data_IF_738844157675
#
_entry.id   IF_738844157675
#
_cell.length_a   1.000
_cell.length_b   1.000
_cell.length_c   1.000
_cell.angle_alpha   90.00
_cell.angle_beta   90.00
_cell.angle_gamma   90.00
#
_symmetry.space_group_name_H-M   'P 1'
#
loop_
_entity.id
_entity.type
_entity.pdbx_description
1 polymer ?
#
# COMPACT_ATOMS: atom_id res chain seq x y z
N UNK A 1 -13.24 19.00 -2.64
CA UNK A 1 -13.22 17.51 -1.88
C UNK A 1 -13.91 16.54 -2.34
N UNK A 2 -13.23 15.77 -2.62
CA UNK A 2 -14.47 14.38 -3.06
C UNK A 2 -14.66 13.90 -1.86
N UNK A 3 -16.03 13.38 -1.86
CA UNK A 3 -16.37 12.85 -0.55
C UNK A 3 -15.71 11.61 -0.82
N UNK A 4 -15.69 10.97 0.85
CA UNK A 4 -14.26 9.57 1.46
C UNK A 4 -15.24 8.57 0.34
N UNK A 5 -16.68 8.46 0.66
CA UNK A 5 -17.19 7.50 -0.08
C UNK A 5 -17.49 7.41 -1.16
N UNK A 6 -17.24 8.42 -1.82
CA UNK A 6 -17.30 8.06 -3.70
C UNK A 6 -15.78 7.59 -3.76
N UNK A 7 -14.75 8.39 -3.35
CA UNK A 7 -13.73 7.48 -3.42
C UNK A 7 -13.16 5.69 -3.52
N UNK A 8 -14.19 5.73 -2.26
CA UNK A 8 -14.13 4.17 -2.00
C UNK A 8 -14.79 3.40 -2.86
N UNK A 9 -16.24 3.71 -3.31
CA UNK A 9 -17.08 3.57 -4.11
C UNK A 9 -16.45 3.08 -5.66
N UNK A 10 -15.85 3.97 -5.67
CA UNK A 10 -14.51 4.32 -7.39
C UNK A 10 -13.23 2.90 -6.85
N UNK A 11 -12.98 2.87 -6.09
CA UNK A 11 -11.90 2.11 -5.43
C UNK A 11 -12.65 0.78 -5.30
N UNK A 12 -13.55 0.40 -5.12
CA UNK A 12 -14.30 -0.77 -4.88
C UNK A 12 -14.72 -1.26 -6.60
N UNK A 13 -14.74 -0.46 -7.54
CA UNK A 13 -15.15 -0.42 -9.03
C UNK A 13 -13.65 -1.13 -9.58
N UNK A 14 -12.43 -0.40 -9.03
CA UNK A 14 -11.58 -0.57 -9.57
C UNK A 14 -11.03 -2.51 -8.82
N UNK A 15 -10.68 -2.38 -8.07
CA UNK A 15 -10.71 -3.66 -7.60
C UNK A 15 -11.18 -4.91 -8.34
N UNK A 16 -12.53 -4.53 -8.92
CA UNK A 16 -13.57 -5.36 -9.10
C UNK A 16 -12.78 -6.10 -10.56
N UNK A 17 -11.70 -5.22 -11.02
CA UNK A 17 -11.21 -5.07 -12.56
C UNK A 17 -10.29 -5.83 -12.68
N UNK A 18 -9.45 -6.25 -11.40
CA UNK A 18 -8.23 -7.05 -11.14
C UNK A 18 -8.33 -7.94 -10.63
N UNK A 19 -7.63 -8.92 -11.56
CA UNK A 19 -7.46 -10.19 -10.81
C UNK A 19 -7.30 -10.61 -9.51
N UNK A 20 -7.55 -11.67 -8.62
CA UNK A 20 -6.93 -11.68 -7.07
C UNK A 20 -5.69 -11.68 -7.26
N UNK A 21 -4.91 -11.47 -5.73
CA UNK A 21 -3.57 -11.16 -5.17
C UNK A 21 -2.96 -12.85 -5.11
N UNK A 22 -2.10 -12.94 -5.74
CA UNK A 22 -1.52 -14.55 -6.07
C UNK A 22 -0.10 -14.28 -5.03
N UNK A 23 -0.40 -14.08 -3.20
CA UNK A 23 0.27 -14.48 -2.47
C UNK A 23 0.30 -15.73 -1.62
N UNK A 24 -0.61 -16.97 -1.95
CA UNK A 24 -1.19 -18.09 -1.51
C UNK A 24 -0.36 -19.25 -2.78
N UNK A 25 0.23 -19.42 -4.23
CA UNK A 25 0.67 -19.89 -4.83
C UNK A 25 2.09 -20.45 -4.37
N UNK A 26 2.88 -19.36 -3.86
CA UNK A 26 4.31 -19.65 -4.03
C UNK A 26 4.85 -20.15 -2.21
N UNK A 27 3.89 -19.75 -1.16
CA UNK A 27 4.38 -20.58 -0.31
C UNK A 27 3.68 -21.95 -0.22
N UNK A 28 3.09 -22.20 -1.29
CA UNK A 28 3.07 -23.82 -1.88
C UNK A 28 3.94 -24.74 -2.27
N UNK A 29 4.19 -23.70 -3.36
CA UNK A 29 5.43 -24.06 -4.14
C UNK A 29 6.96 -24.10 -3.51
N UNK A 30 7.31 -23.37 -2.54
CA UNK A 30 8.30 -23.45 -1.90
C UNK A 30 8.59 -24.13 -0.66
N UNK A 31 7.63 -24.52 -0.31
CA UNK A 31 7.33 -25.94 0.47
C UNK A 31 7.40 -27.10 0.35
N UNK A 32 8.34 -26.97 -1.18
CA UNK A 32 8.87 -28.69 -1.43
C UNK A 32 10.35 -28.81 -1.85
N UNK A 33 11.51 -27.90 -0.97
CA UNK A 33 12.42 -27.70 -1.38
C UNK A 33 13.01 -27.72 -0.29
N UNK A 34 13.38 -28.95 0.97
CA UNK A 34 14.31 -28.86 1.67
C UNK A 34 14.51 -28.05 2.99
N UNK A 35 13.20 -27.46 3.55
CA UNK A 35 14.14 -26.84 5.13
C UNK A 35 12.85 -27.60 5.92
N UNK A 36 13.30 -27.65 7.21
CA UNK A 36 12.24 -27.84 8.21
C UNK A 36 12.42 -26.56 9.66
N UNK A 37 11.13 -25.95 8.45
CA UNK A 37 10.88 -24.60 8.91
C UNK A 37 9.66 -24.62 9.55
N UNK A 38 9.63 -24.88 10.71
CA UNK A 38 8.49 -25.15 11.71
C UNK A 38 7.09 -24.90 11.30
N UNK A 39 6.31 -25.85 11.05
CA UNK A 39 4.73 -25.50 10.51
C UNK A 39 3.87 -25.90 12.19
N UNK A 40 3.12 -24.71 11.83
CA UNK A 40 2.30 -25.02 13.71
C UNK A 40 0.71 -25.26 13.26
N UNK A 41 0.04 -25.73 14.36
CA UNK A 41 -1.47 -25.78 14.04
C UNK A 41 -1.86 -24.43 14.37
N UNK A 42 -2.71 -24.03 13.67
CA UNK A 42 -3.16 -22.80 13.89
C UNK A 42 -4.79 -22.75 13.25
N UNK A 43 -5.08 -20.82 12.83
CA UNK A 43 -6.14 -20.77 12.21
C UNK A 43 -6.21 -20.55 11.07
N UNK A 44 -5.82 -21.04 10.05
CA UNK A 44 -5.59 -21.27 8.79
C UNK A 44 -7.09 -21.73 7.90
N UNK A 45 -7.44 -21.97 6.65
CA UNK A 45 -8.36 -22.27 6.10
C UNK A 45 -8.08 -23.79 5.07
N UNK A 46 -6.32 -23.88 4.96
CA UNK A 46 -6.03 -25.18 4.59
C UNK A 46 -5.67 -26.50 5.78
N UNK A 47 -6.27 -27.13 5.17
CA UNK A 47 -6.06 -28.85 6.27
C UNK A 47 -4.83 -29.29 5.84
N UNK A 48 -4.13 -29.55 7.81
CA UNK A 48 -3.27 -29.56 7.79
C UNK A 48 -3.08 -31.30 8.05
N UNK A 49 -3.43 -31.69 9.31
CA UNK A 49 -3.40 -33.27 9.50
C UNK A 49 -4.87 -33.30 10.34
N UNK A 50 -5.14 -34.56 10.22
CA UNK A 50 -6.05 -35.43 11.71
C UNK A 50 -5.30 -35.23 12.41
N UNK A 51 -5.90 -34.85 13.71
CA UNK A 51 -5.11 -35.18 14.94
C UNK A 51 -5.96 -36.12 15.88
N UNK A 52 -5.71 -37.16 16.80
CA UNK A 52 -6.52 -37.02 17.51
C UNK A 52 -6.93 -36.58 18.92
N UNK A 53 -8.44 -36.15 19.19
CA UNK A 53 -8.95 -35.62 20.17
C UNK A 53 -8.21 -35.47 21.55
N UNK A 54 -7.95 -34.43 22.48
CA UNK A 54 -7.55 -34.45 23.29
C UNK A 54 -8.41 -33.71 24.29
N UNK A 55 -8.15 -33.71 25.63
CA UNK A 55 -10.04 -33.56 26.41
C UNK A 55 -9.49 -31.89 26.47
N UNK A 56 -8.70 -31.21 26.24
CA UNK A 56 -8.72 -29.67 26.48
C UNK A 56 -8.85 -29.05 24.89
N UNK A 57 -9.60 -29.82 23.70
CA UNK A 57 -10.21 -29.71 23.05
C UNK A 57 -11.93 -29.22 23.04
N UNK A 58 -12.34 -28.17 22.43
CA UNK A 58 -13.43 -27.91 22.02
C UNK A 58 -14.62 -28.47 20.75
N UNK A 59 -15.39 -28.82 21.83
CA UNK A 59 -16.23 -30.12 20.81
C UNK A 59 -17.04 -29.74 19.24
N UNK A 60 -16.74 -28.40 18.98
CA UNK A 60 -17.31 -27.54 17.90
C UNK A 60 -16.10 -27.93 16.96
N UNK A 61 -14.96 -28.55 17.21
CA UNK A 61 -13.57 -29.16 16.60
C UNK A 61 -13.39 -30.26 16.25
N UNK A 62 -14.09 -30.90 16.43
CA UNK A 62 -14.38 -32.74 15.74
C UNK A 62 -14.65 -32.51 14.78
N UNK A 63 -14.14 -33.16 14.02
CA UNK A 63 -14.35 -33.96 12.76
C UNK A 63 -15.71 -34.91 12.86
N UNK A 64 -16.57 -34.95 13.11
CA UNK A 64 -17.63 -35.96 13.14
C UNK A 64 -17.36 -36.78 12.17
N UNK A 65 -17.65 -36.28 10.58
CA UNK A 65 -17.63 -37.36 9.42
C UNK A 65 -16.04 -38.39 9.60
N UNK A 66 -15.10 -37.63 9.89
CA UNK A 66 -13.58 -38.46 10.16
C UNK A 66 -13.86 -39.68 11.50
N UNK A 67 -14.36 -38.89 12.30
CA UNK A 67 -14.52 -39.77 13.33
C UNK A 67 -15.59 -40.63 13.72
N UNK A 68 -16.87 -40.62 12.98
CA UNK A 68 -17.86 -41.67 12.70
C UNK A 68 -17.21 -43.35 11.96
N UNK A 69 -15.88 -43.09 11.50
CA UNK A 69 -15.35 -44.42 10.68
C UNK A 69 -14.47 -45.29 11.80
N UNK A 70 -14.48 -44.81 12.82
CA UNK A 70 -13.63 -45.34 13.79
C UNK A 70 -14.31 -45.40 15.51
N UNK A 71 -13.72 -46.18 16.13
CA UNK A 71 -13.94 -45.69 17.56
C UNK A 71 -12.91 -44.48 18.55
N UNK A 72 -12.40 -43.41 17.54
CA UNK A 72 -11.38 -42.78 17.98
C UNK A 72 -11.98 -41.25 17.20
N UNK A 73 -12.22 -40.23 18.64
CA UNK A 73 -12.30 -38.50 18.02
C UNK A 73 -11.41 -37.85 17.18
N UNK A 74 -11.44 -37.50 16.09
CA UNK A 74 -10.25 -36.68 15.24
C UNK A 74 -11.02 -35.42 15.21
N UNK A 75 -9.91 -34.44 15.22
CA UNK A 75 -9.57 -33.14 15.44
C UNK A 75 -9.23 -32.34 14.02
N UNK A 76 -9.75 -31.78 13.05
CA UNK A 76 -9.30 -31.39 12.10
C UNK A 76 -8.20 -30.03 12.77
N UNK A 77 -6.78 -30.12 11.92
CA UNK A 77 -6.03 -29.08 12.31
C UNK A 77 -6.15 -28.68 11.08
N UNK A 78 -5.69 -26.87 11.12
CA UNK A 78 -5.66 -26.11 9.91
C UNK A 78 -4.01 -25.40 10.03
N UNK A 79 -3.17 -25.19 8.85
CA UNK A 79 -2.26 -24.51 9.10
C UNK A 79 -2.31 -23.16 9.55
N UNK A 80 -1.35 -22.98 9.95
CA UNK A 80 -1.44 -21.43 10.69
C UNK A 80 -1.00 -20.22 9.56
N UNK A 81 -1.72 -19.94 9.08
CA UNK A 81 -1.39 -18.52 7.84
C UNK A 81 -1.94 -17.62 8.79
N UNK A 82 -0.36 -17.05 9.34
CA UNK A 82 -0.54 -15.61 9.80
C UNK A 82 -0.82 -14.92 8.93
N UNK A 83 -1.99 -13.89 8.90
CA UNK A 83 -2.44 -12.90 8.40
C UNK A 83 -1.07 -11.63 8.02
N UNK A 84 -0.65 -11.46 7.18
CA UNK A 84 0.18 -9.83 6.89
C UNK A 84 -0.62 -8.76 7.36
N UNK A 85 0.23 -7.66 7.68
CA UNK A 85 -0.30 -6.81 7.95
C UNK A 85 0.21 -5.64 6.81
N UNK A 86 -0.39 -4.74 6.75
CA UNK A 86 -0.94 -3.87 5.70
C UNK A 86 -0.47 -2.46 5.91
N UNK A 87 0.23 -1.61 6.12
CA UNK A 87 -0.16 0.17 6.72
C UNK A 87 0.10 0.65 5.44
N UNK A 88 -0.93 1.67 5.26
CA UNK A 88 -1.05 2.93 4.33
C UNK A 88 -0.87 4.37 4.96
N UNK A 89 0.08 5.27 4.40
CA UNK A 89 -0.13 6.46 4.53
C UNK A 89 0.39 7.63 3.19
N UNK A 90 -1.04 8.41 3.18
CA UNK A 90 -1.10 9.24 2.46
C UNK A 90 -0.46 10.73 2.61
N UNK A 91 0.21 11.67 2.44
CA UNK A 91 0.69 12.26 2.30
C UNK A 91 -0.66 13.70 2.11
N UNK A 92 -0.64 14.39 3.59
CA UNK A 92 -1.58 15.57 3.71
C UNK A 92 -1.22 17.24 3.27
N UNK A 93 0.46 17.38 2.79
CA UNK A 93 0.62 18.48 2.29
C UNK A 93 -0.36 19.01 1.21
N UNK A 94 -0.74 20.01 1.18
CA UNK A 94 -1.33 21.26 0.16
C UNK A 94 -0.76 21.04 -0.59
N UNK A 95 0.32 20.49 -1.03
CA UNK A 95 0.98 20.49 -2.46
C UNK A 95 0.52 18.87 -3.24
N UNK A 96 0.60 17.92 -2.44
CA UNK A 96 -0.31 17.21 -2.43
C UNK A 96 -1.62 16.73 -2.99
N UNK A 97 -2.45 17.71 -1.95
CA UNK A 97 -4.04 17.56 -1.81
C UNK A 97 -4.13 18.62 -2.90
N UNK A 98 -3.68 19.10 -4.07
CA UNK A 98 -3.25 20.27 -5.31
C UNK A 98 -3.90 19.41 -6.30
N UNK A 99 -4.98 19.77 -7.18
CA UNK A 99 -4.92 19.38 -8.58
C UNK A 99 -4.85 20.78 -9.41
N UNK A 100 -4.50 20.87 -11.04
CA UNK A 100 -4.57 21.46 -12.23
C UNK A 100 -5.72 21.84 -12.58
N UNK A 101 -5.96 22.94 -12.82
CA UNK A 101 -7.20 23.46 -13.54
C UNK A 101 -7.34 22.60 -14.98
N UNK A 102 -8.48 21.57 -14.59
CA UNK A 102 -9.04 21.00 -15.59
C UNK A 102 -9.40 19.23 -15.39
N UNK A 103 -8.48 19.25 -13.92
CA UNK A 103 -8.34 17.69 -13.46
C UNK A 103 -9.21 17.58 -12.72
N UNK A 104 -9.83 16.12 -12.72
CA UNK A 104 -11.29 15.69 -11.93
C UNK A 104 -10.82 15.53 -10.27
N UNK A 105 -9.79 15.07 -10.20
CA UNK A 105 -9.38 14.32 -8.59
C UNK A 105 -7.59 15.50 -8.18
N UNK A 106 -7.42 15.50 -7.13
CA UNK A 106 -6.35 15.65 -6.64
C UNK A 106 -4.98 14.57 -6.45
N UNK A 107 -4.20 15.08 -6.28
CA UNK A 107 -3.25 13.48 -6.41
C UNK A 107 -3.06 12.70 -5.29
N UNK A 108 -3.45 13.50 -4.41
CA UNK A 108 -3.93 12.96 -2.99
C UNK A 108 -5.06 12.23 -2.99
N UNK A 109 -6.21 12.43 -3.70
CA UNK A 109 -7.35 11.77 -4.02
C UNK A 109 -7.50 10.52 -4.78
N UNK A 110 -6.09 10.86 -5.82
CA UNK A 110 -5.94 9.17 -6.85
C UNK A 110 -5.43 8.44 -6.11
N UNK A 111 -4.02 9.03 -5.28
CA UNK A 111 -3.52 7.88 -4.41
C UNK A 111 -4.20 7.27 -3.48
N UNK A 112 -5.26 8.49 -2.79
CA UNK A 112 -6.22 7.48 -1.92
C UNK A 112 -7.12 6.32 -2.71
N UNK A 113 -7.40 6.45 -3.56
CA UNK A 113 -8.21 5.37 -4.80
C UNK A 113 -7.48 4.25 -5.07
N UNK A 114 -6.03 4.23 -5.25
CA UNK A 114 -5.26 3.26 -5.37
C UNK A 114 -5.04 2.40 -4.27
N UNK A 115 -4.89 3.06 -3.14
CA UNK A 115 -4.31 2.56 -1.83
C UNK A 115 -5.55 2.18 -1.30
N UNK A 116 -7.16 2.34 -1.15
CA UNK A 116 -8.56 1.86 -0.99
C UNK A 116 -8.58 0.22 -2.08
N UNK A 117 -8.21 0.81 -3.54
CA UNK A 117 -8.59 -0.61 -4.20
C UNK A 117 -7.80 -1.85 -3.13
N UNK A 118 -6.35 -1.59 -3.21
CA UNK A 118 -5.93 -2.35 -2.69
C UNK A 118 -5.79 -2.98 -1.28
N UNK A 119 -5.93 -2.14 -0.67
CA UNK A 119 -6.62 -2.50 0.89
C UNK A 119 -8.22 -3.46 0.76
N UNK A 120 -8.72 -3.26 -0.32
CA UNK A 120 -9.91 -3.69 -0.32
C UNK A 120 -9.88 -5.30 -1.08
N UNK A 121 -8.50 -5.56 -2.12
CA UNK A 121 -8.44 -7.27 -2.32
C UNK A 121 -7.60 -7.60 -1.40
N UNK A 122 -6.52 -6.80 -0.71
CA UNK A 122 -6.10 -7.22 0.71
C UNK A 122 -7.18 -8.24 1.60
N UNK A 123 -7.97 -6.93 2.34
CA UNK A 123 -9.18 -7.19 2.79
C UNK A 123 -10.11 -8.59 2.38
N UNK A 124 -10.15 -9.06 1.26
CA UNK A 124 -10.84 -9.78 1.08
C UNK A 124 -10.00 -11.47 0.88
N UNK A 125 -8.65 -11.53 1.04
CA UNK A 125 -7.72 -12.16 0.79
C UNK A 125 -7.42 -12.34 2.68
N UNK A 126 -7.93 -11.98 3.54
CA UNK A 126 -7.53 -12.16 4.81
C UNK A 126 -6.73 -11.28 5.61
N UNK A 127 -5.68 -10.51 4.82
CA UNK A 127 -4.87 -9.39 5.13
C UNK A 127 -5.18 -8.51 6.01
N UNK A 128 -4.11 -7.93 6.89
CA UNK A 128 -4.81 -6.61 7.90
C UNK A 128 -4.15 -5.62 7.11
N UNK A 129 -5.67 -4.48 7.42
CA UNK A 129 -5.07 -3.13 6.91
C UNK A 129 -5.62 -2.34 7.57
N UNK A 130 -4.66 -1.15 7.35
CA UNK A 130 -4.67 -0.13 8.91
C UNK A 130 -3.90 1.28 7.87
N UNK A 131 -3.73 2.30 8.90
CA UNK A 131 -3.32 4.11 8.20
C UNK A 131 -1.74 3.67 9.17
N UNK A 132 -1.03 3.67 8.54
CA UNK A 132 0.26 3.89 9.33
C UNK A 132 0.16 5.90 9.73
N UNK A 133 0.53 5.83 11.55
CA UNK A 133 0.34 6.70 12.18
C UNK A 133 -1.31 7.14 12.73
N UNK A 134 -1.87 6.12 12.27
CA UNK A 134 -3.43 6.02 12.95
C UNK A 134 -3.42 5.81 13.71
N UNK A 135 -4.83 6.15 14.41
CA UNK A 135 -4.97 6.19 16.23
C UNK A 135 -5.52 4.89 16.17
N UNK A 136 -5.66 3.57 15.46
CA UNK A 136 -6.63 2.56 15.35
C UNK A 136 -5.53 1.66 14.93
N UNK A 137 -5.43 0.52 15.70
CA UNK A 137 -4.89 -0.79 14.90
C UNK A 137 -5.16 -1.25 13.14
N UNK A 138 -4.79 -2.03 12.49
CA UNK A 138 -4.88 -2.64 11.61
C UNK A 138 -5.73 -3.98 11.69
N UNK A 139 -6.62 -3.80 10.87
CA UNK A 139 -7.83 -5.22 11.60
C UNK A 139 -8.32 -5.86 9.77
N UNK A 140 -9.64 -6.67 9.42
CA UNK A 140 -9.60 -7.49 8.90
C UNK A 140 -11.11 -7.03 8.50
N UNK A 141 -11.44 -7.18 7.27
CA UNK A 141 -12.99 -7.11 6.42
C UNK A 141 -13.14 -5.91 6.27
N UNK A 142 -14.51 -5.48 5.88
CA UNK A 142 -15.10 -4.66 5.32
C UNK A 142 -15.09 -3.29 6.11
N UNK A 143 -15.28 -3.30 7.54
CA UNK A 143 -15.12 -2.21 8.90
C UNK A 143 -13.33 -1.78 8.31
N UNK A 144 -12.61 -2.66 8.20
CA UNK A 144 -11.36 -1.97 7.88
C UNK A 144 -11.19 -1.18 7.20
N UNK A 145 -11.50 -1.31 5.93
CA UNK A 145 -11.44 -0.36 4.49
C UNK A 145 -12.16 0.98 5.03
N UNK A 146 -13.44 0.79 5.53
CA UNK A 146 -14.53 2.31 5.86
C UNK A 146 -13.20 3.01 6.77
N UNK A 147 -12.89 2.49 7.40
CA UNK A 147 -11.75 3.01 8.73
C UNK A 147 -10.73 3.67 8.34
N UNK A 148 -10.23 2.92 7.24
CA UNK A 148 -9.04 3.22 6.40
C UNK A 148 -9.21 4.18 5.36
N UNK A 149 -10.24 4.28 5.39
CA UNK A 149 -10.81 5.41 3.84
C UNK A 149 -11.15 6.96 5.33
N UNK A 150 -11.66 6.93 5.93
CA UNK A 150 -11.72 8.03 7.03
C UNK A 150 -10.46 8.23 7.44
N UNK A 151 -9.45 7.27 8.12
CA UNK A 151 -7.78 8.02 8.37
C UNK A 151 -7.13 8.87 7.21
N UNK A 152 -7.12 8.10 6.01
CA UNK A 152 -6.41 8.88 5.35
C UNK A 152 -7.13 9.99 5.06
N UNK A 153 -8.50 10.62 4.63
CA UNK A 153 -9.06 11.33 4.55
C UNK A 153 -8.67 12.66 5.63
N UNK A 154 -8.72 12.02 6.69
CA UNK A 154 -7.96 12.98 7.70
C UNK A 154 -6.86 13.16 7.80
N UNK A 155 -5.87 12.70 7.53
CA UNK A 155 -4.34 12.77 7.31
C UNK A 155 -3.76 13.13 8.87
N UNK A 156 -2.31 13.20 9.20
CA UNK A 156 -1.88 13.15 10.18
C UNK A 156 -1.33 14.37 10.74
N UNK A 157 -2.22 15.23 10.04
CA UNK A 157 -1.71 16.80 10.66
C UNK A 157 -0.49 17.07 10.24
N UNK A 158 0.06 17.10 9.07
CA UNK A 158 1.58 17.50 8.61
C UNK A 158 2.52 16.85 9.23
N UNK A 159 2.72 16.18 10.29
CA UNK A 159 3.30 14.96 10.56
C UNK A 159 3.89 13.37 10.45
N UNK A 160 4.77 13.31 9.44
CA UNK A 160 5.27 12.21 9.09
C UNK A 160 4.89 11.09 10.43
N UNK A 161 4.92 9.95 9.99
CA UNK A 161 4.33 8.86 10.67
C UNK A 161 5.30 8.48 11.37
N UNK A 162 5.72 7.85 12.73
CA UNK A 162 6.62 7.13 13.53
C UNK A 162 6.48 5.27 13.19
N UNK A 163 7.27 5.03 12.96
CA UNK A 163 7.41 3.28 12.91
C UNK A 163 6.46 2.40 13.46
N UNK A 164 5.53 1.27 13.35
CA UNK A 164 4.38 1.09 13.74
C UNK A 164 5.27 -0.10 14.89
N UNK A 165 4.17 -0.95 15.82
CA UNK A 165 5.00 -1.68 16.88
C UNK A 165 5.47 -2.69 16.85
N UNK A 166 4.81 -3.43 15.60
CA UNK A 166 5.02 -4.30 14.72
C UNK A 166 5.16 -4.05 13.53
N UNK A 167 6.29 -5.67 12.65
CA UNK A 167 6.53 -5.16 11.44
C UNK A 167 5.63 -5.44 10.53
N UNK A 168 5.26 -4.85 9.25
CA UNK A 168 4.11 -4.35 8.23
C UNK A 168 4.73 -4.52 7.31
N UNK A 169 4.06 -4.53 6.19
CA UNK A 169 4.28 -4.11 4.11
C UNK A 169 3.74 -2.79 4.69
N UNK A 170 4.48 -1.60 4.53
CA UNK A 170 4.38 0.11 4.19
C UNK A 170 4.11 0.31 3.03
N UNK A 171 2.69 1.07 2.35
CA UNK A 171 2.06 1.79 1.26
C UNK A 171 2.45 3.47 1.55
N UNK A 172 3.09 4.04 1.18
CA UNK A 172 3.21 5.83 1.38
C UNK A 172 3.17 6.11 0.16
N UNK A 173 2.30 7.12 0.16
CA UNK A 173 2.10 8.04 -1.14
C UNK A 173 2.31 9.17 -1.03
N UNK A 174 2.63 9.86 -1.99
CA UNK A 174 3.16 11.82 -1.80
C UNK A 174 3.42 11.77 -2.90
N UNK A 175 3.86 13.27 -3.50
CA UNK A 175 4.70 14.26 -4.73
C UNK A 175 6.15 13.71 -4.48
N UNK A 176 6.45 13.71 -3.17
CA UNK A 176 8.22 13.13 -2.95
C UNK A 176 8.73 14.35 -3.59
N UNK A 177 8.59 15.71 -3.81
CA UNK A 177 9.41 16.71 -4.01
C UNK A 177 10.29 17.51 -2.87
N UNK A 178 10.39 17.39 -1.69
CA UNK A 178 10.94 17.48 -0.62
C UNK A 178 12.13 16.71 -1.01
N UNK A 179 13.55 17.69 -0.59
CA UNK A 179 14.58 16.40 -1.19
C UNK A 179 15.01 15.55 -0.26
N UNK A 180 16.04 14.65 -1.25
CA UNK A 180 16.18 12.77 -0.72
C UNK A 180 16.71 13.06 0.54
N UNK A 181 17.38 13.87 1.20
CA UNK A 181 18.28 13.57 2.27
C UNK A 181 17.49 13.56 3.44
N UNK A 182 16.47 14.55 3.42
CA UNK A 182 15.10 14.21 4.36
C UNK A 182 14.02 13.21 3.66
N UNK A 183 13.83 12.95 2.58
CA UNK A 183 12.83 11.49 2.97
C UNK A 183 13.78 10.40 3.33
N UNK A 184 15.24 10.28 2.75
CA UNK A 184 16.10 9.44 3.69
C UNK A 184 16.56 9.37 5.38
N UNK A 185 15.79 10.38 5.95
CA UNK A 185 15.69 10.25 7.22
C UNK A 185 14.15 10.05 7.90
N UNK A 186 13.15 10.44 6.94
CA UNK A 186 11.85 10.19 7.54
C UNK A 186 12.14 8.79 7.08
N UNK A 187 12.10 7.93 6.47
CA UNK A 187 11.92 6.58 5.90
C UNK A 187 12.68 6.07 6.77
N UNK A 188 14.04 5.84 6.98
CA UNK A 188 15.19 5.31 7.66
C UNK A 188 14.73 4.40 9.10
N UNK A 189 13.84 5.34 9.59
CA UNK A 189 13.18 4.25 11.25
C UNK A 189 12.17 3.32 10.65
N UNK A 190 11.35 4.03 9.09
CA UNK A 190 10.50 2.94 8.81
C UNK A 190 10.74 1.61 8.44
N UNK A 191 12.29 1.64 7.42
CA UNK A 191 12.56 0.85 6.98
C UNK A 191 13.38 -0.05 8.05
N UNK A 192 14.19 0.68 8.90
CA UNK A 192 14.15 -0.76 10.02
C UNK A 192 13.84 -1.00 10.77
N UNK A 193 12.28 -1.40 10.83
CA UNK A 193 11.43 -1.48 11.16
C UNK A 193 10.28 -2.91 10.91
N UNK A 194 10.50 -2.72 9.43
CA UNK A 194 9.41 -2.84 8.04
C UNK A 194 10.65 -2.76 7.21
N UNK A 195 10.75 -3.90 6.85
CA UNK A 195 11.82 -4.69 5.61
C UNK A 195 11.12 -4.62 4.10
N UNK A 196 9.67 -4.13 4.13
CA UNK A 196 8.75 -4.10 2.89
C UNK A 196 7.86 -2.73 3.10
N UNK A 197 7.94 -2.26 1.77
CA UNK A 197 7.51 -1.10 1.33
C UNK A 197 7.28 -0.44 0.02
N UNK A 198 6.14 0.27 0.05
CA UNK A 198 5.84 0.53 -1.50
C UNK A 198 5.81 2.41 -1.45
N UNK A 199 6.93 3.01 -2.28
CA UNK A 199 6.48 4.45 -2.46
C UNK A 199 5.79 4.76 -3.88
N UNK A 200 4.76 5.46 -3.54
CA UNK A 200 3.35 5.70 -4.67
C UNK A 200 3.83 6.71 -4.87
N UNK A 201 4.61 7.32 -5.83
CA UNK A 201 4.69 8.40 -6.29
C UNK A 201 3.21 9.41 -7.30
N UNK A 202 3.00 9.71 -7.10
CA UNK A 202 1.55 10.33 -7.50
C UNK A 202 1.89 12.22 -7.96
N UNK A 203 2.05 12.62 -9.63
CA UNK A 203 2.16 13.53 -10.12
C UNK A 203 1.09 14.23 -10.61
N UNK A 204 1.16 15.12 -11.15
CA UNK A 204 -0.01 15.61 -11.76
C UNK A 204 0.77 16.35 -13.72
N UNK A 205 -0.26 15.62 -14.75
CA UNK A 205 0.29 16.16 -16.11
C UNK A 205 0.89 17.55 -15.89
N UNK A 206 0.73 18.56 -15.38
CA UNK A 206 1.56 20.06 -15.59
C UNK A 206 2.70 19.93 -15.02
N UNK A 207 2.92 18.76 -14.14
CA UNK A 207 4.31 18.78 -13.87
C UNK A 207 5.06 18.47 -13.89
N UNK A 208 4.83 16.63 -14.80
CA UNK A 208 5.36 15.95 -15.90
C UNK A 208 5.71 16.83 -17.10
N UNK A 209 4.57 17.58 -18.31
CA UNK A 209 4.98 18.29 -19.05
C UNK A 209 5.61 19.75 -19.23
N UNK A 210 5.53 20.07 -18.17
CA UNK A 210 5.87 21.62 -17.79
C UNK A 210 5.48 22.35 -18.83
N UNK A 211 4.22 23.08 -19.18
CA UNK A 211 3.49 23.22 -20.11
C UNK A 211 3.60 24.61 -20.53
N UNK A 212 4.42 25.36 -19.33
CA UNK A 212 4.45 26.78 -19.52
C UNK A 212 5.05 27.57 -20.43
N UNK A 213 4.77 29.01 -20.81
CA UNK A 213 5.56 29.61 -21.79
C UNK A 213 5.38 31.43 -21.27
N UNK A 214 6.02 31.80 -21.87
CA UNK A 214 6.36 33.45 -21.80
C UNK A 214 6.50 33.65 -20.15
N UNK A 215 5.37 34.78 -19.73
CA UNK A 215 6.08 35.16 -18.47
C UNK A 215 4.70 34.50 -17.74
N UNK A 216 5.21 33.54 -16.51
CA UNK A 216 4.15 32.66 -15.52
C UNK A 216 4.47 32.94 -14.06
N UNK A 217 3.41 33.38 -13.48
CA UNK A 217 3.78 33.25 -12.18
C UNK A 217 3.30 31.88 -11.30
N UNK A 218 4.14 31.22 -10.93
CA UNK A 218 4.23 29.74 -9.63
C UNK A 218 4.01 29.88 -8.82
N UNK A 219 3.54 29.52 -7.82
CA UNK A 219 2.62 29.55 -6.40
C UNK A 219 2.86 27.91 -6.03
N UNK A 220 3.63 27.90 -5.31
CA UNK A 220 3.75 26.68 -4.48
C UNK A 220 2.42 25.95 -3.17
N UNK A 221 1.40 25.44 -3.78
CA UNK A 221 -0.15 25.27 -2.54
C UNK A 221 0.79 25.19 -1.49
N UNK A 222 -0.40 25.75 -0.57
CA UNK A 222 -0.61 25.63 1.03
C UNK A 222 0.58 26.65 1.66
N UNK A 223 1.67 27.17 0.68
CA UNK A 223 2.38 28.43 0.91
C UNK A 223 2.35 29.77 0.19
N UNK A 224 2.56 30.86 0.85
CA UNK A 224 3.04 32.23 0.21
C UNK A 224 4.30 32.05 -0.63
N UNK A 225 4.73 31.17 -1.23
CA UNK A 225 6.39 31.02 -1.66
C UNK A 225 5.79 31.00 -3.37
N UNK A 226 5.86 32.19 -4.16
CA UNK A 226 5.78 32.18 -5.26
C UNK A 226 6.85 32.48 -6.01
N UNK A 227 6.90 32.30 -7.46
CA UNK A 227 8.38 32.53 -8.40
C UNK A 227 7.75 32.99 -9.92
N UNK A 228 8.15 34.31 -10.19
CA UNK A 228 7.72 34.52 -11.66
C UNK A 228 8.89 34.40 -12.81
N UNK A 229 8.95 34.03 -13.78
CA UNK A 229 9.18 33.64 -14.78
C UNK A 229 9.43 34.47 -15.42
N UNK A 230 10.16 34.72 -16.53
CA UNK A 230 10.08 35.80 -17.74
C UNK A 230 9.44 35.03 -18.78
N UNK A 231 10.52 34.15 -18.97
CA UNK A 231 10.17 33.07 -20.08
C UNK A 231 10.08 31.98 -19.39
N UNK A 232 9.15 31.15 -18.88
CA UNK A 232 9.39 29.98 -18.42
C UNK A 232 9.79 28.63 -19.16
N UNK A 233 9.62 28.77 -20.46
CA UNK A 233 10.13 27.72 -21.41
C UNK A 233 11.72 27.87 -21.76
N UNK A 234 12.34 28.73 -21.03
CA UNK A 234 13.82 29.07 -20.46
C UNK A 234 14.42 28.09 -19.75
N UNK A 235 13.62 27.75 -18.49
CA UNK A 235 13.91 26.72 -17.41
C UNK A 235 13.30 25.33 -17.49
N UNK A 236 12.76 25.05 -18.56
CA UNK A 236 11.89 23.87 -18.83
C UNK A 236 12.95 22.50 -18.61
N UNK A 237 13.80 22.91 -19.39
CA UNK A 237 14.80 21.59 -19.64
C UNK A 237 15.64 20.97 -18.16
N UNK A 238 16.23 22.12 -17.83
CA UNK A 238 16.70 22.13 -16.44
C UNK A 238 15.67 21.68 -14.99
N UNK A 239 14.43 22.16 -15.37
CA UNK A 239 13.09 21.67 -14.66
C UNK A 239 13.25 20.07 -14.79
N UNK A 240 13.10 19.80 -15.88
CA UNK A 240 12.51 18.09 -16.48
C UNK A 240 14.24 17.18 -16.20
N UNK A 241 14.94 17.82 -16.05
CA UNK A 241 16.44 17.79 -15.54
C UNK A 241 16.45 16.89 -13.93
N UNK A 242 16.05 18.17 -13.22
CA UNK A 242 15.80 17.47 -11.82
C UNK A 242 14.82 17.08 -11.46
N UNK A 243 13.01 17.09 -12.47
CA UNK A 243 12.37 16.29 -11.83
C UNK A 243 12.97 14.59 -12.06
N UNK A 244 13.74 14.66 -13.68
CA UNK A 244 14.53 13.28 -13.58
C UNK A 244 15.07 12.54 -12.02
N UNK A 245 16.04 14.01 -11.83
CA UNK A 245 17.13 13.12 -11.02
C UNK A 245 16.39 12.89 -9.53
N UNK A 246 15.13 13.60 -9.19
CA UNK A 246 14.86 13.62 -7.87
C UNK A 246 13.69 12.10 -8.16
N UNK A 247 13.76 11.79 -9.15
CA UNK A 247 12.59 10.33 -9.23
C UNK A 247 13.71 8.96 -9.30
N UNK A 248 14.95 9.50 -10.14
CA UNK A 248 16.15 8.35 -9.88
C UNK A 248 16.64 7.83 -8.55
N UNK A 249 17.09 9.51 -7.70
CA UNK A 249 16.85 9.21 -6.58
C UNK A 249 16.23 8.44 -5.55
N UNK A 250 14.30 8.67 -5.76
CA UNK A 250 13.85 7.95 -5.27
C UNK A 250 13.88 6.18 -5.49
N UNK A 251 14.02 6.10 -6.57
CA UNK A 251 14.44 4.44 -6.85
C UNK A 251 15.71 4.04 -6.65
N UNK A 252 16.51 4.71 -6.51
CA UNK A 252 17.71 4.18 -5.99
C UNK A 252 17.61 4.54 -4.34
N UNK A 253 16.75 5.58 -3.33
CA UNK A 253 16.94 5.33 -2.31
C UNK A 253 15.86 3.85 -1.76
N UNK A 254 14.82 3.70 -2.57
CA UNK A 254 13.89 2.57 -2.35
C UNK A 254 14.52 1.42 -2.67
N UNK A 255 15.48 0.75 -3.72
CA UNK A 255 16.23 -0.17 -3.53
C UNK A 255 17.43 -0.49 -2.78
N UNK A 256 17.70 0.75 -2.27
CA UNK A 256 18.57 0.18 -1.19
C UNK A 256 18.24 -0.10 0.06
N UNK A 257 16.85 -0.10 0.31
CA UNK A 257 16.02 -0.16 1.67
C UNK A 257 14.94 -1.75 1.24
N UNK A 258 15.40 -2.31 -0.28
CA UNK A 258 14.63 -3.20 -0.69
C UNK A 258 13.24 -3.02 -0.69
N UNK A 259 12.83 -2.03 -0.55
CA UNK A 259 11.50 -1.30 -0.84
C UNK A 259 10.99 -1.27 -2.38
N UNK A 260 9.74 -0.69 -2.85
CA UNK A 260 9.35 -0.61 -4.21
C UNK A 260 8.92 0.52 -4.44
N UNK A 261 9.36 1.03 -5.56
CA UNK A 261 8.69 2.39 -6.32
C UNK A 261 8.03 2.17 -7.35
N UNK A 262 6.55 2.60 -7.38
CA UNK A 262 5.63 2.79 -8.44
C UNK A 262 5.34 4.44 -8.59
N UNK A 263 5.01 5.04 -9.73
CA UNK A 263 4.59 6.11 -10.12
C UNK A 263 3.32 6.00 -10.87
N UNK A 264 2.65 7.38 -10.72
CA UNK A 264 1.34 7.38 -11.33
C UNK A 264 1.41 9.08 -11.55
N UNK A 265 0.32 9.15 -13.03
CA UNK A 265 0.68 10.59 -13.36
C UNK A 265 -1.49 10.26 -13.51
N UNK A 266 -1.63 11.41 -12.96
CA UNK A 266 -3.13 11.67 -12.76
C UNK A 266 -4.07 11.34 -14.28
N UNK A 267 -3.01 12.06 -15.30
CA UNK A 267 -4.03 12.06 -16.50
C UNK A 267 -4.21 10.41 -16.64
N UNK A 268 -3.05 9.38 -16.27
CA UNK A 268 -3.28 7.90 -16.59
C UNK A 268 -4.24 7.39 -15.94
N UNK A 269 -5.01 6.03 -16.76
CA UNK A 269 -5.91 5.16 -16.36
C UNK A 269 -5.38 4.91 -14.77
N UNK A 270 -6.44 4.81 -14.01
CA UNK A 270 -5.62 4.16 -12.52
C UNK A 270 -5.74 2.84 -12.88
N UNK A 271 -6.88 1.65 -13.27
CA UNK A 271 -6.69 0.51 -13.68
C UNK A 271 -5.18 0.04 -13.91
N UNK A 272 -4.08 0.97 -14.60
CA UNK A 272 -2.95 0.53 -14.85
C UNK A 272 -1.88 0.81 -13.98
N UNK A 273 -2.02 1.68 -12.90
CA UNK A 273 -1.79 2.00 -11.62
C UNK A 273 -1.94 1.15 -10.70
N UNK A 274 -2.63 0.74 -10.72
CA UNK A 274 -3.66 -0.25 -9.18
C UNK A 274 -2.73 -1.59 -9.75
N UNK A 275 -2.84 -2.37 -11.34
CA UNK A 275 -1.91 -3.68 -11.34
C UNK A 275 -0.89 -3.48 -11.36
N UNK A 276 0.07 -2.39 -11.40
CA UNK A 276 1.35 -1.84 -11.10
C UNK A 276 1.63 -2.29 -9.60
N UNK A 277 0.64 -1.38 -9.10
CA UNK A 277 1.00 -1.60 -7.57
C UNK A 277 0.75 -2.97 -7.04
N UNK A 278 -0.20 -3.74 -7.34
CA UNK A 278 -0.50 -4.68 -6.81
C UNK A 278 0.69 -5.80 -7.43
N UNK A 279 1.23 -5.74 -8.85
CA UNK A 279 2.50 -7.04 -8.74
C UNK A 279 3.65 -6.62 -8.07
N UNK A 280 3.77 -5.03 -7.83
CA UNK A 280 4.97 -4.67 -6.36
C UNK A 280 4.89 -5.74 -5.20
N UNK A 281 3.87 -5.39 -4.92
CA UNK A 281 3.15 -5.99 -3.16
C UNK A 281 3.37 -7.51 -3.68
N UNK A 282 3.03 -8.04 -4.64
CA UNK A 282 2.87 -9.32 -4.75
C UNK A 282 4.13 -9.59 -4.99
N UNK A 283 5.84 -9.48 -5.28
CA UNK A 283 6.84 -9.48 -5.67
C UNK A 283 7.79 -9.43 -4.28
N UNK A 284 7.12 -9.37 -3.19
CA UNK A 284 7.55 -9.67 -1.58
C UNK A 284 7.36 -10.67 -1.02
N UNK A 285 6.19 -11.22 -1.59
CA UNK A 285 5.95 -13.15 -1.03
C UNK A 285 6.48 -13.66 -2.22
N UNK A 286 7.40 -13.56 -3.09
CA UNK A 286 8.27 -13.95 -3.88
C UNK A 286 9.33 -14.31 -4.08
N UNK A 287 9.79 -13.94 -2.75
CA UNK A 287 11.41 -14.07 -2.34
C UNK A 287 11.59 -15.67 -2.23
N UNK A 288 12.38 -16.16 -3.22
CA UNK A 288 12.93 -17.55 -3.27
C UNK A 288 13.79 -18.23 -2.32
#
# INVERSE_FOLDING_TARGET
>A
MTPAADLRAEAEALARQLPGLNFKAEASEAAHIGSAGRRRPGTGEHFWQYRRYAQEDAADRVDWRRSAKGNELFVRETELETARTVLFWCDDNPGFRWKAEGELRTKAEEATVLMLSLAIMLSKDGERVGALGGGRGASFGKRAVDRLSEELSRGTGGTFPAPPRSSATLIIASDFYDPIPEWRARLAPLAGKCPEGILLAVSSPIEVDFPFEGRVKLHRPGSALSRIFGRAETIREEYHQRFAAQRDALSELTNRMGWRFVSHVSSQPLLQSAARLKAQLESFGAKL
#
